data_IF_970640208591
#
_entry.id   IF_970640208591
#
_cell.length_a   1.000
_cell.length_b   1.000
_cell.length_c   1.000
_cell.angle_alpha   90.00
_cell.angle_beta   90.00
_cell.angle_gamma   90.00
#
_symmetry.space_group_name_H-M   'P 1'
#
loop_
_entity.id
_entity.type
_entity.pdbx_description
1 polymer ?
#
# COMPACT_ATOMS: atom_id res chain seq x y z
N UNK A 1 10.23 -9.04 23.02
CA UNK A 1 10.25 -8.28 24.34
C UNK A 1 11.24 -8.68 25.68
N UNK A 2 12.07 -8.34 26.21
CA UNK A 2 12.70 -8.61 27.07
C UNK A 2 13.25 -8.02 28.19
N UNK A 3 12.64 -8.51 29.33
CA UNK A 3 12.69 -7.38 31.02
C UNK A 3 13.21 -8.07 31.57
N UNK A 4 14.83 -7.51 32.16
CA UNK A 4 15.48 -7.65 33.39
C UNK A 4 15.26 -6.89 34.86
N UNK A 5 15.39 -7.06 35.70
CA UNK A 5 15.27 -6.64 36.91
C UNK A 5 16.26 -6.98 38.27
N UNK A 6 16.87 -5.91 38.56
CA UNK A 6 17.77 -6.54 39.95
C UNK A 6 16.92 -7.03 41.05
N UNK A 7 16.51 -7.95 41.66
CA UNK A 7 16.05 -8.58 42.76
C UNK A 7 16.31 -7.65 44.10
N UNK A 8 17.27 -7.00 44.12
CA UNK A 8 17.87 -6.34 45.28
C UNK A 8 17.54 -5.24 45.31
N UNK A 9 17.12 -4.08 44.46
CA UNK A 9 16.44 -3.35 44.05
C UNK A 9 14.92 -2.92 44.26
N UNK A 10 14.10 -3.80 43.79
CA UNK A 10 12.82 -4.33 43.86
C UNK A 10 11.63 -4.99 45.06
N UNK A 11 10.51 -4.70 44.88
CA UNK A 11 9.45 -5.67 45.74
C UNK A 11 9.38 -7.07 45.24
N UNK A 12 9.65 -7.99 46.03
CA UNK A 12 9.91 -9.66 45.74
C UNK A 12 8.52 -10.44 45.10
N UNK A 13 7.32 -9.18 44.78
CA UNK A 13 6.11 -9.09 43.78
C UNK A 13 6.83 -8.98 42.14
N UNK A 14 6.95 -7.48 42.04
CA UNK A 14 7.57 -7.47 41.13
C UNK A 14 8.21 -7.95 39.71
N UNK A 15 9.55 -9.48 40.49
CA UNK A 15 9.95 -9.76 39.23
C UNK A 15 8.79 -11.02 38.74
N UNK A 16 7.66 -11.70 39.73
CA UNK A 16 6.36 -12.41 39.28
C UNK A 16 5.89 -11.19 37.82
N UNK A 17 5.04 -10.31 38.85
CA UNK A 17 4.67 -9.74 37.76
C UNK A 17 4.44 -9.16 36.33
N UNK A 18 5.87 -8.99 36.59
CA UNK A 18 6.35 -8.37 35.68
C UNK A 18 6.31 -10.14 34.33
N UNK A 19 7.15 -10.90 34.81
CA UNK A 19 7.22 -12.40 33.95
C UNK A 19 5.88 -12.42 33.62
N UNK A 20 4.86 -12.51 34.32
CA UNK A 20 3.11 -12.82 33.97
C UNK A 20 3.31 -11.75 32.93
N UNK A 21 3.11 -9.98 33.26
CA UNK A 21 2.72 -9.30 32.05
C UNK A 21 3.50 -9.63 30.58
N UNK A 22 4.92 -9.86 30.81
CA UNK A 22 5.67 -10.32 29.80
C UNK A 22 4.88 -11.39 28.87
N UNK A 23 4.46 -12.48 29.60
CA UNK A 23 3.64 -13.80 28.73
C UNK A 23 2.77 -13.40 28.76
N UNK A 24 1.80 -12.43 29.18
CA UNK A 24 0.55 -11.80 28.26
C UNK A 24 0.86 -10.60 27.21
N UNK A 25 1.74 -10.23 26.91
CA UNK A 25 2.42 -9.24 25.88
C UNK A 25 2.79 -10.23 25.21
N UNK A 26 3.44 -11.12 25.44
CA UNK A 26 3.87 -12.62 24.51
C UNK A 26 3.07 -13.17 23.55
N UNK A 27 1.86 -13.70 24.51
CA UNK A 27 0.56 -14.20 23.86
C UNK A 27 -0.61 -13.53 23.23
N UNK A 28 -0.45 -12.12 23.23
CA UNK A 28 -1.30 -11.32 22.66
C UNK A 28 -0.55 -9.83 21.63
N UNK A 29 -1.38 -10.01 20.89
CA UNK A 29 -0.97 -8.78 19.52
C UNK A 29 -0.90 -7.25 19.88
N UNK A 30 0.12 -6.88 19.81
CA UNK A 30 0.27 -5.33 20.31
C UNK A 30 0.07 -4.12 19.15
N UNK A 31 0.03 -3.16 19.17
CA UNK A 31 0.14 -1.92 18.03
C UNK A 31 0.76 -1.32 18.76
N UNK A 32 1.83 -0.55 18.02
CA UNK A 32 2.67 0.33 18.37
C UNK A 32 2.89 1.39 17.28
N UNK A 33 2.46 2.75 18.15
CA UNK A 33 2.04 3.36 17.08
C UNK A 33 3.64 4.07 16.83
N UNK A 34 4.19 4.69 16.11
CA UNK A 34 5.49 5.28 15.72
C UNK A 34 5.19 6.78 14.91
N UNK A 35 5.58 7.83 15.23
CA UNK A 35 5.73 9.23 14.77
C UNK A 35 7.17 9.80 14.14
N UNK A 36 7.19 10.07 12.73
CA UNK A 36 8.14 10.56 12.23
C UNK A 36 8.01 11.92 11.66
N UNK A 37 9.22 12.89 12.18
CA UNK A 37 9.41 14.33 11.90
C UNK A 37 9.32 14.80 10.67
N UNK A 38 9.67 13.49 9.53
CA UNK A 38 9.63 13.54 8.40
C UNK A 38 9.47 12.34 7.34
N UNK A 39 9.48 12.24 6.25
CA UNK A 39 9.10 10.91 5.31
C UNK A 39 10.49 10.39 5.36
N UNK A 40 11.53 10.79 5.10
CA UNK A 40 12.94 10.18 5.53
C UNK A 40 13.53 9.21 6.37
N UNK A 41 12.85 10.11 7.83
CA UNK A 41 13.06 9.05 8.77
C UNK A 41 11.93 8.09 8.69
N UNK A 42 10.96 8.19 8.70
CA UNK A 42 9.85 7.28 8.24
C UNK A 42 9.88 6.01 7.30
N UNK A 43 10.63 6.55 6.52
CA UNK A 43 11.34 5.37 5.16
C UNK A 43 12.39 4.38 5.27
N UNK A 44 13.33 4.99 6.16
CA UNK A 44 14.62 4.57 6.85
C UNK A 44 14.35 3.94 8.13
N UNK A 45 13.12 3.54 8.86
CA UNK A 45 12.57 2.98 9.77
C UNK A 45 11.95 1.81 9.14
N UNK A 46 11.14 1.74 8.06
CA UNK A 46 10.17 0.69 7.32
C UNK A 46 11.93 -0.18 6.92
N UNK A 47 12.65 0.60 6.17
CA UNK A 47 13.51 -0.38 5.85
C UNK A 47 14.18 -0.98 7.33
N UNK A 48 14.39 -0.47 7.81
CA UNK A 48 14.81 -0.97 8.90
C UNK A 48 14.30 -2.57 9.70
N UNK A 49 13.00 -2.31 9.62
CA UNK A 49 11.93 -3.25 10.23
C UNK A 49 11.90 -4.24 9.36
N UNK A 50 11.94 -4.07 8.05
CA UNK A 50 11.40 -4.97 7.21
C UNK A 50 11.91 -5.64 5.92
N UNK A 51 13.01 -4.78 5.94
CA UNK A 51 14.50 -4.99 4.91
C UNK A 51 13.82 -3.95 3.43
N UNK A 52 12.76 -3.81 3.34
CA UNK A 52 12.38 -3.24 2.14
C UNK A 52 12.51 -1.66 2.05
N UNK A 53 12.91 -1.19 1.12
CA UNK A 53 13.31 -0.39 0.50
C UNK A 53 11.98 0.71 -0.15
N UNK A 54 11.81 2.05 0.39
CA UNK A 54 10.51 2.79 0.07
C UNK A 54 11.50 3.65 -1.37
N UNK A 55 11.17 3.41 -2.60
CA UNK A 55 11.22 4.23 -3.60
C UNK A 55 10.61 4.87 -3.95
N UNK A 56 9.06 5.00 -3.53
CA UNK A 56 8.12 5.91 -4.00
C UNK A 56 7.28 6.16 -3.06
N UNK A 57 6.94 7.34 -2.67
CA UNK A 57 5.89 7.72 -1.65
C UNK A 57 5.26 9.13 -2.11
N UNK A 58 3.80 8.93 -2.66
CA UNK A 58 3.00 10.10 -2.70
C UNK A 58 1.84 9.98 -2.53
N UNK A 59 0.83 11.21 -2.29
CA UNK A 59 -0.55 11.21 -2.33
C UNK A 59 -0.91 11.80 -3.45
N UNK A 60 -1.98 10.03 -3.59
CA UNK A 60 -2.65 10.18 -5.15
C UNK A 60 -3.74 10.93 -4.63
N UNK A 61 -4.41 11.53 -5.42
CA UNK A 61 -5.64 12.20 -5.39
C UNK A 61 -7.12 11.21 -5.99
N UNK A 62 -6.55 10.05 -6.60
CA UNK A 62 -7.64 9.76 -7.01
C UNK A 62 -6.94 8.18 -7.29
N UNK A 63 -7.76 7.23 -6.49
CA UNK A 63 -7.16 5.60 -7.11
C UNK A 63 -8.64 4.93 -6.96
N UNK A 64 -8.57 3.98 -8.49
CA UNK A 64 -9.30 4.02 -8.98
C UNK A 64 -9.72 2.55 -9.69
N UNK A 65 -10.39 1.49 -9.00
CA UNK A 65 -10.51 0.26 -10.15
C UNK A 65 -11.74 -0.26 -10.50
N UNK A 66 -12.08 -0.41 -12.01
CA UNK A 66 -13.00 -0.65 -13.43
C UNK A 66 -13.10 -1.83 -13.08
N UNK A 67 -14.01 -2.23 -12.45
CA UNK A 67 -14.40 -3.84 -12.27
C UNK A 67 -15.17 -4.01 -13.11
N UNK A 68 -14.61 -4.84 -14.00
CA UNK A 68 -15.34 -5.64 -15.20
C UNK A 68 -16.84 -6.49 -14.86
N UNK A 69 -17.86 -6.55 -15.11
CA UNK A 69 -19.38 -7.31 -14.68
C UNK A 69 -19.17 -8.13 -15.71
N UNK A 70 -19.23 -9.49 -15.57
CA UNK A 70 -19.23 -10.63 -16.17
C UNK A 70 -20.34 -10.67 -17.51
N UNK A 71 -21.56 -9.86 -16.91
CA UNK A 71 -22.93 -10.17 -18.05
C UNK A 71 -22.95 -8.42 -18.37
N UNK A 72 -22.44 -7.76 -18.21
CA UNK A 72 -22.85 -6.26 -18.75
C UNK A 72 -21.67 -5.66 -18.98
N UNK A 73 -21.44 -4.89 -20.07
CA UNK A 73 -20.05 -3.98 -20.65
C UNK A 73 -20.20 -2.89 -19.71
N UNK A 74 -20.83 -2.65 -18.85
CA UNK A 74 -20.56 -1.85 -17.68
C UNK A 74 -19.98 -1.63 -16.41
N UNK A 75 -18.52 -1.16 -16.34
CA UNK A 75 -17.81 -1.27 -15.42
C UNK A 75 -18.17 -0.63 -14.01
N UNK A 76 -18.08 -1.52 -12.86
CA UNK A 76 -18.66 -0.73 -11.40
C UNK A 76 -17.17 -0.46 -11.22
N UNK A 77 -17.09 1.34 -11.66
CA UNK A 77 -15.91 1.87 -10.92
C UNK A 77 -16.11 2.02 -9.02
N UNK A 78 -14.93 1.48 -8.62
CA UNK A 78 -14.40 1.53 -7.38
C UNK A 78 -13.87 2.99 -7.12
N UNK A 79 -13.70 3.86 -6.25
CA UNK A 79 -12.77 5.14 -6.21
C UNK A 79 -12.69 5.36 -5.01
N UNK A 80 -11.75 6.04 -4.41
CA UNK A 80 -11.10 6.03 -3.33
C UNK A 80 -10.37 7.59 -3.49
N UNK A 81 -10.64 8.69 -2.58
CA UNK A 81 -9.76 9.71 -2.17
C UNK A 81 -8.46 9.29 -1.34
N UNK A 82 -7.96 10.66 -2.07
CA UNK A 82 -6.56 10.92 -0.67
C UNK A 82 -5.53 9.52 -0.41
N UNK A 83 -5.28 8.57 -1.45
CA UNK A 83 -4.50 7.52 -1.12
C UNK A 83 -2.97 7.55 -1.47
N UNK A 84 -2.89 7.17 -0.51
CA UNK A 84 -1.45 7.15 0.06
C UNK A 84 -0.58 6.13 -1.05
N UNK A 85 -0.01 6.45 -1.94
CA UNK A 85 0.91 5.21 -2.90
C UNK A 85 2.16 4.89 -2.20
N UNK A 86 2.57 3.77 -2.17
CA UNK A 86 4.11 3.50 -1.85
C UNK A 86 4.67 2.33 -2.65
N UNK A 87 5.69 2.09 -3.21
CA UNK A 87 6.09 1.34 -3.99
C UNK A 87 7.38 1.24 -3.56
N UNK A 88 7.74 -0.29 -2.98
CA UNK A 88 8.96 -1.04 -2.10
C UNK A 88 9.24 -2.10 -3.12
N UNK A 89 10.63 -2.28 -2.73
CA UNK A 89 11.35 -3.02 -3.38
C UNK A 89 12.25 -3.86 -2.48
N UNK A 90 12.40 -4.95 -3.09
CA UNK A 90 12.81 -6.08 -1.66
C UNK A 90 14.53 -6.23 -3.31
N UNK A 91 15.51 -5.80 -2.83
CA UNK A 91 16.69 -5.83 -4.06
C UNK A 91 16.67 -6.44 -5.30
N UNK A 92 17.12 -7.50 -5.55
CA UNK A 92 16.92 -7.92 -6.48
C UNK A 92 15.38 -8.74 -6.84
N UNK A 93 14.41 -8.76 -6.01
CA UNK A 93 13.50 -9.86 -6.22
C UNK A 93 12.04 -9.11 -6.65
N UNK A 94 11.27 -8.61 -5.88
CA UNK A 94 10.02 -8.20 -6.40
C UNK A 94 10.08 -6.83 -5.98
N UNK A 95 9.10 -6.12 -6.94
CA UNK A 95 8.51 -4.84 -6.74
C UNK A 95 7.08 -4.60 -6.49
N UNK A 96 6.94 -4.12 -5.42
CA UNK A 96 5.01 -4.40 -4.95
C UNK A 96 4.67 -2.94 -3.96
N UNK A 97 3.60 -2.57 -5.52
CA UNK A 97 2.41 -1.55 -4.84
C UNK A 97 2.06 -1.47 -3.78
N UNK A 98 1.60 -0.64 -2.60
CA UNK A 98 1.36 -0.51 -1.20
C UNK A 98 0.14 0.63 -1.71
N UNK A 99 -0.85 0.44 -1.71
CA UNK A 99 -2.00 1.42 -1.13
C UNK A 99 -2.58 1.78 0.02
N UNK A 100 -2.68 2.78 0.58
CA UNK A 100 -2.93 3.34 1.67
C UNK A 100 -4.71 4.30 1.62
N UNK A 101 -5.36 3.57 1.91
CA UNK A 101 -6.47 4.35 1.89
C UNK A 101 -7.21 5.46 2.93
N UNK A 102 -7.40 6.54 2.61
CA UNK A 102 -8.21 7.32 3.72
C UNK A 102 -9.71 7.08 3.74
N UNK A 103 -10.01 7.87 2.16
CA UNK A 103 -11.61 7.49 1.52
C UNK A 103 -12.08 6.38 1.27
N UNK A 104 -11.74 5.41 1.85
CA UNK A 104 -13.06 3.53 0.69
C UNK A 104 -13.49 3.22 1.31
N UNK A 105 -14.52 3.44 0.63
CA UNK A 105 -15.80 2.08 1.75
C UNK A 105 -15.45 0.34 1.47
N UNK A 106 -14.28 -0.26 0.44
CA UNK A 106 -14.12 -1.42 0.52
C UNK A 106 -12.69 -1.77 0.62
N UNK A 107 -12.22 -0.94 1.62
CA UNK A 107 -10.98 -1.78 2.70
C UNK A 107 -10.12 -0.13 2.92
N UNK A 108 -8.92 -0.74 3.84
CA UNK A 108 -8.19 0.60 4.63
C UNK A 108 -6.79 0.52 3.82
N UNK A 109 -6.56 -1.07 3.33
CA UNK A 109 -5.53 -1.15 2.93
C UNK A 109 -5.39 -1.78 1.34
N UNK A 110 -4.27 -1.70 0.40
CA UNK A 110 -3.78 -3.28 -0.43
C UNK A 110 -2.33 -3.33 -1.04
N UNK A 111 -1.95 -4.47 -1.13
CA UNK A 111 -0.68 -4.47 -1.57
C UNK A 111 -0.32 -5.73 -2.64
N UNK A 112 0.38 -5.37 -3.81
CA UNK A 112 -0.06 -6.22 -5.06
C UNK A 112 1.91 -6.08 -5.33
N UNK A 113 1.73 -7.17 -6.01
CA UNK A 113 3.15 -7.36 -6.98
C UNK A 113 2.89 -7.05 -8.62
N UNK A 114 4.30 -5.77 -8.56
CA UNK A 114 4.49 -5.81 -9.89
C UNK A 114 5.20 -6.21 -10.66
N UNK A 115 4.90 -6.39 -12.00
CA UNK A 115 5.91 -7.44 -13.08
C UNK A 115 6.42 -6.80 -14.26
N UNK A 116 7.41 -7.26 -14.64
CA UNK A 116 8.04 -7.01 -15.90
C UNK A 116 6.90 -6.82 -17.53
N UNK A 117 5.63 -7.79 -17.07
CA UNK A 117 4.78 -8.53 -17.77
C UNK A 117 3.68 -7.53 -17.52
N UNK A 118 3.47 -6.44 -16.90
CA UNK A 118 2.51 -6.14 -16.54
C UNK A 118 2.20 -4.52 -17.76
N UNK A 119 1.30 -3.93 -17.75
CA UNK A 119 1.22 -2.78 -19.20
C UNK A 119 0.49 -1.87 -18.53
N UNK A 120 1.34 -0.44 -18.65
CA UNK A 120 0.96 0.29 -18.06
C UNK A 120 0.89 1.35 -19.11
N UNK A 121 -0.19 2.81 -19.04
CA UNK A 121 -0.65 3.70 -19.72
C UNK A 121 -0.86 5.15 -19.35
N UNK A 122 -0.30 6.53 -19.34
CA UNK A 122 0.01 7.32 -18.88
C UNK A 122 -1.30 7.74 -19.70
N UNK A 123 -1.92 8.83 -19.11
CA UNK A 123 -3.11 9.93 -19.68
C UNK A 123 -3.43 11.04 -18.32
N UNK A 124 -3.91 11.81 -19.10
CA UNK A 124 -4.25 12.96 -18.25
C UNK A 124 -5.87 13.43 -18.65
N UNK A 125 -6.52 13.62 -17.23
CA UNK A 125 -7.82 13.98 -17.41
C UNK A 125 -8.25 15.47 -16.00
N UNK A 126 -8.92 16.04 -16.65
CA UNK A 126 -9.20 17.41 -15.67
C UNK A 126 -7.98 18.09 -15.19
N UNK A 127 -7.18 18.07 -15.68
CA UNK A 127 -5.92 19.23 -14.90
C UNK A 127 -5.05 18.10 -14.41
N UNK A 128 -5.52 17.09 -13.86
CA UNK A 128 -4.55 15.94 -13.32
C UNK A 128 -3.90 15.02 -14.17
N UNK A 129 -2.91 14.42 -13.85
CA UNK A 129 -2.50 13.10 -14.47
C UNK A 129 -1.99 12.27 -13.94
N UNK A 130 -2.27 10.88 -14.86
CA UNK A 130 -2.37 9.71 -14.29
C UNK A 130 -1.78 8.64 -14.93
N UNK A 131 -1.78 7.38 -14.34
CA UNK A 131 -1.33 6.11 -14.70
C UNK A 131 -2.76 5.27 -14.66
N UNK A 132 -2.48 4.38 -15.90
CA UNK A 132 -3.48 3.24 -15.94
C UNK A 132 -2.50 2.16 -15.48
N UNK A 133 -3.21 0.99 -14.67
CA UNK A 133 -2.49 -0.02 -14.86
C UNK A 133 -3.45 -1.41 -15.83
N UNK A 134 -3.13 -1.64 -17.23
CA UNK A 134 -4.05 -2.66 -17.95
C UNK A 134 -4.09 -4.09 -17.29
N UNK A 135 -5.51 -4.49 -16.71
CA UNK A 135 -5.54 -6.32 -16.44
C UNK A 135 -4.96 -6.29 -15.49
N UNK A 136 -4.64 -5.30 -14.61
CA UNK A 136 -3.83 -5.42 -12.82
C UNK A 136 -4.17 -6.51 -12.11
N UNK A 137 -3.48 -7.28 -11.57
CA UNK A 137 -3.62 -8.33 -11.05
C UNK A 137 -3.59 -8.19 -9.41
N UNK A 138 -4.42 -8.24 -8.56
CA UNK A 138 -4.64 -7.43 -6.67
C UNK A 138 -5.41 -8.72 -6.14
N UNK A 139 -5.17 -8.93 -4.93
CA UNK A 139 -6.31 -8.81 -4.04
C UNK A 139 -6.96 -7.75 -3.98
N UNK A 140 -8.20 -8.10 -3.56
CA UNK A 140 -9.13 -7.19 -3.44
C UNK A 140 -8.76 -6.61 -1.91
N UNK A 141 -9.60 -5.42 -1.56
CA UNK A 141 -9.19 -5.10 -0.32
C UNK A 141 -9.87 -5.66 0.41
N UNK A 142 -9.30 -6.09 2.06
CA UNK A 142 -10.25 -6.62 3.14
C UNK A 142 -11.40 -5.42 4.12
N UNK A 143 -12.74 -6.35 4.03
CA UNK A 143 -13.70 -5.34 4.53
C UNK A 143 -14.18 -6.80 6.19
N UNK A 144 -14.18 -6.48 6.91
CA UNK A 144 -14.58 -6.66 7.73
C UNK A 144 -16.11 -6.87 7.60
N UNK A 145 -16.44 -8.61 7.66
CA UNK A 145 -18.06 -9.06 7.15
C UNK A 145 -18.97 -8.21 8.50
N UNK A 146 -18.53 -7.97 9.61
CA UNK A 146 -19.08 -7.17 10.71
C UNK A 146 -18.74 -5.50 10.62
N UNK A 147 -20.04 -4.85 11.19
CA UNK A 147 -19.38 -3.18 11.39
C UNK A 147 -18.83 -2.70 12.23
N UNK A 148 -19.20 -3.58 13.56
CA UNK A 148 -18.71 -3.59 14.72
C UNK A 148 -17.17 -4.39 14.95
N UNK A 149 -16.76 -5.09 14.10
CA UNK A 149 -15.33 -6.36 14.75
C UNK A 149 -14.40 -5.19 14.66
N UNK A 150 -13.40 -5.91 15.57
CA UNK A 150 -12.33 -4.97 15.25
C UNK A 150 -11.30 -4.75 14.24
N UNK A 151 -11.00 -3.36 13.96
CA UNK A 151 -10.54 -2.88 12.62
C UNK A 151 -9.12 -3.27 12.12
N UNK A 152 -8.73 -3.74 12.94
CA UNK A 152 -7.26 -4.01 13.42
C UNK A 152 -6.64 -5.02 11.99
N UNK A 153 -7.06 -5.92 12.11
CA UNK A 153 -6.00 -7.06 11.07
C UNK A 153 -6.68 -7.07 9.64
N UNK A 154 -7.18 -5.90 9.67
CA UNK A 154 -7.81 -5.12 8.37
C UNK A 154 -7.19 -3.97 7.29
N UNK A 155 -6.95 -3.32 8.17
CA UNK A 155 -5.45 -2.17 8.47
C UNK A 155 -3.98 -2.51 7.80
N UNK A 156 -3.88 -4.05 7.81
CA UNK A 156 -2.37 -4.38 7.93
C UNK A 156 -2.20 -5.27 5.96
N UNK A 157 -0.38 -4.50 5.76
CA UNK A 157 -0.42 -5.37 4.84
C UNK A 157 0.89 -6.47 4.95
N UNK A 158 0.99 -7.63 4.49
CA UNK A 158 1.73 -8.60 4.68
C UNK A 158 2.59 -8.24 3.26
N UNK A 159 4.12 -7.75 3.91
CA UNK A 159 5.34 -7.42 2.60
C UNK A 159 6.13 -8.68 2.31
N UNK A 160 6.10 -9.68 3.21
CA UNK A 160 7.01 -10.86 2.66
C UNK A 160 6.01 -12.08 2.59
N UNK A 161 5.06 -12.01 2.42
CA UNK A 161 3.89 -13.11 1.94
C UNK A 161 2.87 -12.55 1.27
N UNK A 162 2.74 -11.71 -0.30
CA UNK A 162 1.52 -10.88 -0.74
C UNK A 162 0.93 -12.00 -0.52
N UNK A 163 -0.75 -11.56 -0.79
CA UNK A 163 -1.57 -12.24 -1.30
C UNK A 163 -2.05 -12.65 -2.62
N UNK A 164 -2.39 -13.93 -2.67
CA UNK A 164 -2.58 -13.85 -4.05
C UNK A 164 -3.65 -13.12 -5.10
N UNK A 165 -3.38 -13.00 -6.01
CA UNK A 165 -4.62 -12.11 -6.74
C UNK A 165 -5.63 -13.06 -7.20
N UNK A 166 -6.93 -12.47 -7.22
CA UNK A 166 -8.14 -13.15 -6.86
C UNK A 166 -8.78 -12.87 -7.97
N UNK A 167 -8.64 -11.06 -8.66
CA UNK A 167 -9.15 -10.43 -9.48
C UNK A 167 -7.89 -9.61 -10.39
N UNK A 168 -8.69 -9.23 -11.68
CA UNK A 168 -7.89 -8.89 -12.95
C UNK A 168 -8.48 -7.68 -12.95
N UNK A 169 -8.68 -6.24 -12.88
CA UNK A 169 -9.37 -5.39 -13.47
C UNK A 169 -8.13 -3.97 -14.04
N UNK A 170 -8.73 -3.16 -14.28
CA UNK A 170 -8.11 -2.04 -14.75
C UNK A 170 -8.00 -1.15 -13.23
N UNK A 171 -6.40 -0.67 -13.20
CA UNK A 171 -6.45 0.37 -12.31
C UNK A 171 -5.97 1.58 -12.84
N UNK A 172 -6.41 2.79 -11.83
CA UNK A 172 -6.01 3.95 -12.36
C UNK A 172 -5.83 4.87 -11.13
N UNK A 173 -4.60 5.82 -11.32
CA UNK A 173 -4.33 6.35 -9.96
C UNK A 173 -3.74 7.95 -10.86
N UNK A 174 -4.17 8.30 -10.27
CA UNK A 174 -3.92 10.10 -10.24
C UNK A 174 -3.41 10.88 -9.19
N UNK A 175 -2.61 11.78 -9.93
CA UNK A 175 -1.96 12.77 -9.32
C UNK A 175 -2.14 14.43 -9.68
N UNK A 176 -2.10 15.19 -8.29
CA UNK A 176 -2.31 16.82 -8.65
C UNK A 176 -0.58 17.02 -9.54
N UNK A 177 0.40 16.65 -9.05
CA UNK A 177 1.71 16.88 -9.92
C UNK A 177 2.10 16.08 -10.76
N UNK A 178 2.23 16.66 -11.89
CA UNK A 178 2.85 15.66 -12.78
C UNK A 178 4.26 14.86 -12.31
N UNK A 179 4.85 15.86 -11.91
CA UNK A 179 6.18 15.24 -11.43
C UNK A 179 5.92 13.82 -10.32
N UNK A 180 4.78 14.03 -9.96
CA UNK A 180 4.50 13.01 -9.06
C UNK A 180 3.58 11.51 -9.62
N UNK A 181 3.73 11.37 -10.80
CA UNK A 181 3.03 10.57 -12.00
C UNK A 181 4.34 9.93 -12.83
N UNK A 182 5.37 11.20 -13.05
CA UNK A 182 6.55 10.70 -13.63
C UNK A 182 7.22 9.66 -12.49
N UNK A 183 7.75 10.66 -11.83
CA UNK A 183 8.32 9.66 -10.72
C UNK A 183 8.08 8.35 -10.99
N UNK A 184 6.42 8.48 -10.36
CA UNK A 184 6.13 6.63 -10.17
C UNK A 184 6.33 5.95 -11.86
N UNK A 185 6.27 6.65 -13.13
CA UNK A 185 6.59 5.79 -14.45
C UNK A 185 8.28 5.04 -14.31
N UNK A 186 8.85 6.30 -13.65
CA UNK A 186 10.36 5.62 -13.20
C UNK A 186 10.79 4.61 -13.19
N UNK A 187 9.72 4.44 -12.05
CA UNK A 187 10.23 2.99 -11.10
C UNK A 187 9.48 1.73 -11.63
N UNK A 188 8.35 1.67 -11.94
CA UNK A 188 7.69 0.56 -12.81
C UNK A 188 8.64 -0.25 -13.60
N UNK A 189 8.21 -1.35 -13.56
CA UNK A 189 9.46 -2.70 -13.76
C UNK A 189 9.06 -2.71 -15.39
N UNK A 190 7.65 -2.43 -15.72
CA UNK A 190 7.30 -2.29 -17.16
C UNK A 190 7.78 -0.53 -17.79
N UNK A 191 7.76 -0.64 -19.09
CA UNK A 191 7.61 0.65 -20.17
C UNK A 191 6.50 1.22 -20.07
N UNK A 192 5.70 2.37 -19.64
CA UNK A 192 4.86 3.42 -19.94
C UNK A 192 4.13 3.46 -21.01
N UNK A 193 3.70 3.24 -22.00
CA UNK A 193 2.76 3.76 -23.00
C UNK A 193 2.17 4.74 -23.07
N UNK A 194 3.31 5.65 -23.76
CA UNK A 194 2.70 7.02 -23.44
C UNK A 194 1.12 7.44 -23.96
N UNK A 195 0.58 8.67 -23.02
CA UNK A 195 -0.69 9.08 -23.88
C UNK A 195 -0.24 9.56 -25.15
N UNK A 196 -1.08 8.98 -26.13
CA UNK A 196 -0.65 8.68 -27.54
C UNK A 196 -1.23 10.38 -27.97
N UNK A 197 -0.07 11.84 -27.44
CA UNK A 197 -0.37 12.82 -28.37
C UNK A 197 -0.25 12.26 -29.77
N UNK A 198 -1.41 11.88 -30.40
CA UNK A 198 -1.76 12.37 -31.77
C UNK A 198 -1.21 13.93 -32.24
N UNK A 199 0.08 13.42 -32.69
CA UNK A 199 1.15 14.54 -32.70
C UNK A 199 -0.04 14.93 -34.20
N UNK A 200 -0.76 16.04 -34.16
CA UNK A 200 -1.53 16.63 -35.09
C UNK A 200 -0.50 17.02 -35.88
N UNK A 201 -0.47 16.52 -37.26
CA UNK A 201 0.09 16.80 -38.29
C UNK A 201 -0.58 18.16 -38.62
N UNK A 202 0.52 18.87 -38.34
CA UNK A 202 0.77 20.69 -39.36
C UNK A 202 1.77 20.92 -39.01
N UNK A 203 2.75 20.96 -40.06
CA UNK A 203 2.92 21.24 -41.79
C UNK A 203 4.04 20.90 -42.16
#
# INVERSE_FOLDING_TARGET
>A
MTVSVSEAQVPKELPRDLSDAMQLLGANQTIRSYEFNNLKDLHDFQAALTGLEVVFDSLAVTFAISRRRMVVPIHKKWEAGFTRIQVVRLEDRQVQLLAFFDEFQHGHCMNFVLKGTDVYESFHRGGKSGIKFVDAKFPLPRVPADKDADFDDMAFVCLDLPDLPGEHDDISIMFEKESDRDRLCELLPAPVKGSSRMSSRLK
#
